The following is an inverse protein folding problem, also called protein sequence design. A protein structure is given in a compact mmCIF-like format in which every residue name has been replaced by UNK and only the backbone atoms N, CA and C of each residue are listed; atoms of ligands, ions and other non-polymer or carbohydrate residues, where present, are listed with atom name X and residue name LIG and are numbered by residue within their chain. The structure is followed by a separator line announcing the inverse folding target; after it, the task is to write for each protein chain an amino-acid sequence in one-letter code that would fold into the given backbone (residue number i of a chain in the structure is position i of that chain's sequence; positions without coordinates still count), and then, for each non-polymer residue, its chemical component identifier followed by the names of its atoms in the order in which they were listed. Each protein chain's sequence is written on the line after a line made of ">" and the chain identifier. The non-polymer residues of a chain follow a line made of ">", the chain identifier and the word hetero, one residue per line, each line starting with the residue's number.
data_IF_344829973943
#
_entry.id   IF_344829973943
#
_cell.length_a   1.000
_cell.length_b   1.000
_cell.length_c   1.000
_cell.angle_alpha   90.00
_cell.angle_beta   90.00
_cell.angle_gamma   90.00
#
_symmetry.space_group_name_H-M   'P 1'
#
loop_
_entity.id
_entity.type
_entity.pdbx_description
1 polymer ?
#
# COMPACT_ATOMS: atom_id res chain seq x y z
N UNK A 1 6.69 -1.18 -25.34
CA UNK A 1 7.74 -2.02 -24.63
C UNK A 1 6.45 -2.41 -23.78
N UNK A 2 6.30 -4.01 -23.17
CA UNK A 2 5.50 -3.70 -21.80
C UNK A 2 6.28 -3.48 -20.74
N UNK A 3 5.25 -3.04 -20.00
CA UNK A 3 5.97 -2.38 -18.79
C UNK A 3 5.52 -3.43 -17.35
N UNK A 4 6.98 -4.11 -16.79
CA UNK A 4 6.96 -4.89 -16.30
C UNK A 4 7.88 -4.52 -14.99
N UNK A 5 7.54 -5.45 -13.73
CA UNK A 5 7.61 -5.06 -12.30
C UNK A 5 8.83 -5.55 -11.91
N UNK A 6 9.92 -4.25 -12.62
CA UNK A 6 11.02 -4.30 -12.32
C UNK A 6 11.06 -4.09 -10.54
N UNK A 7 12.59 -3.94 -10.58
CA UNK A 7 13.66 -3.48 -9.30
C UNK A 7 12.98 -2.18 -8.86
N UNK A 8 13.15 -0.81 -9.98
CA UNK A 8 12.62 0.44 -10.01
C UNK A 8 11.58 0.85 -9.39
N UNK A 9 10.96 0.08 -10.23
CA UNK A 9 9.44 0.52 -10.17
C UNK A 9 9.07 -0.53 -8.94
N UNK A 10 9.46 -1.04 -8.43
CA UNK A 10 9.00 -1.38 -6.76
C UNK A 10 9.15 -0.02 -6.01
N UNK A 11 10.17 -0.20 -6.59
CA UNK A 11 10.94 0.93 -4.87
C UNK A 11 10.37 2.35 -5.11
N UNK A 12 9.64 2.58 -6.69
CA UNK A 12 8.70 3.83 -6.85
C UNK A 12 7.39 3.60 -6.38
N UNK A 13 6.87 2.22 -6.12
CA UNK A 13 5.63 2.01 -5.46
C UNK A 13 5.84 2.25 -4.33
N UNK A 14 6.73 1.53 -3.71
CA UNK A 14 6.81 1.61 -2.29
C UNK A 14 7.07 3.15 -1.36
N UNK A 15 7.79 4.09 -2.57
CA UNK A 15 8.34 5.07 -1.76
C UNK A 15 7.29 6.43 -1.65
N UNK A 16 6.39 5.82 -2.93
CA UNK A 16 5.05 6.65 -2.94
C UNK A 16 3.99 6.40 -1.82
N UNK A 17 3.47 4.98 -1.45
CA UNK A 17 3.23 4.53 -0.83
C UNK A 17 3.50 5.12 0.68
N UNK A 18 4.38 4.80 0.98
CA UNK A 18 5.61 5.42 2.10
C UNK A 18 5.19 6.65 2.65
N UNK A 19 5.14 7.40 1.32
CA UNK A 19 5.23 8.88 1.60
C UNK A 19 3.72 9.33 1.29
N UNK A 20 3.11 8.75 0.85
CA UNK A 20 1.87 9.28 1.29
C UNK A 20 0.91 9.69 2.17
N UNK A 21 0.73 11.33 1.68
CA UNK A 21 -0.32 11.83 2.74
C UNK A 21 -1.64 12.08 1.82
N UNK A 22 -2.45 11.65 3.11
CA UNK A 22 -4.09 12.22 2.45
C UNK A 22 -4.54 13.87 2.89
N UNK A 23 -5.02 14.01 1.61
CA UNK A 23 -5.38 15.60 2.19
C UNK A 23 -6.38 15.66 3.01
N UNK A 24 -6.23 16.72 3.64
CA UNK A 24 -7.26 16.39 5.32
C UNK A 24 -8.47 16.94 4.69
N UNK A 25 -8.84 17.82 3.56
CA UNK A 25 -9.97 18.17 3.25
C UNK A 25 -10.65 16.59 2.68
N UNK A 26 -10.03 15.29 2.47
CA UNK A 26 -10.43 14.87 1.83
C UNK A 26 -10.76 13.67 2.54
N UNK A 27 -10.45 13.35 3.66
CA UNK A 27 -10.32 12.55 4.67
C UNK A 27 -11.47 11.99 5.08
N UNK A 28 -12.85 12.32 5.11
CA UNK A 28 -13.89 12.23 5.43
C UNK A 28 -14.46 11.10 4.14
N UNK A 29 -14.37 11.46 2.63
CA UNK A 29 -14.54 10.80 1.93
C UNK A 29 -13.70 9.78 1.72
N UNK A 30 -12.60 9.59 2.44
CA UNK A 30 -11.64 8.27 2.26
C UNK A 30 -12.51 7.25 3.11
N UNK A 31 -12.78 7.63 4.37
CA UNK A 31 -13.14 7.12 5.63
C UNK A 31 -14.60 6.66 5.45
N UNK A 32 -15.73 7.37 4.32
CA UNK A 32 -16.83 6.73 3.81
C UNK A 32 -16.94 5.59 2.70
N UNK A 33 -15.67 5.91 2.25
CA UNK A 33 -15.35 4.62 1.21
C UNK A 33 -14.79 3.34 1.80
N UNK A 34 -13.75 3.86 2.88
CA UNK A 34 -13.47 2.29 3.82
C UNK A 34 -14.51 1.82 4.60
N UNK A 35 -15.88 2.87 5.37
CA UNK A 35 -16.42 1.97 6.24
C UNK A 35 -17.52 1.21 4.79
N UNK A 36 -18.08 1.83 3.63
CA UNK A 36 -18.46 0.60 3.04
C UNK A 36 -17.69 -0.69 2.72
N UNK A 37 -16.17 -0.55 2.28
CA UNK A 37 -15.52 -1.50 1.84
C UNK A 37 -15.49 -2.69 2.78
N UNK A 38 -15.38 -2.24 4.09
CA UNK A 38 -15.23 -3.08 5.11
C UNK A 38 -16.84 -3.76 5.73
N UNK A 39 -17.90 -3.05 5.42
CA UNK A 39 -19.57 -3.20 5.51
C UNK A 39 -19.24 -4.91 4.95
N UNK A 40 -18.79 -5.16 3.95
CA UNK A 40 -18.79 -6.08 2.57
C UNK A 40 -17.83 -6.86 2.78
N UNK A 41 -16.77 -7.08 3.49
CA UNK A 41 -15.96 -7.45 3.56
C UNK A 41 -15.40 -9.15 3.38
N UNK A 42 -16.78 -9.68 3.99
CA UNK A 42 -16.85 -11.22 4.21
C UNK A 42 -17.31 -11.36 2.40
N UNK A 43 -17.44 -10.51 1.73
CA UNK A 43 -17.69 -11.23 0.22
C UNK A 43 -16.74 -10.83 -0.84
N UNK A 44 -15.93 -9.84 -0.21
CA UNK A 44 -14.70 -10.46 -0.81
C UNK A 44 -13.84 -11.13 -0.50
N UNK A 45 -13.83 -11.49 0.95
CA UNK A 45 -13.11 -12.71 1.31
C UNK A 45 -13.41 -14.07 0.55
N UNK A 46 -14.50 -14.34 0.40
CA UNK A 46 -15.34 -15.43 -0.50
C UNK A 46 -14.33 -15.56 -1.91
N UNK A 47 -14.42 -14.30 -2.23
CA UNK A 47 -13.31 -14.25 -3.91
C UNK A 47 -11.95 -14.62 -3.33
N UNK A 48 -11.29 -14.03 -2.16
CA UNK A 48 -10.00 -14.36 -1.76
C UNK A 48 -10.21 -15.65 -1.34
N UNK A 49 -10.75 -16.73 -1.26
CA UNK A 49 -10.81 -18.06 -0.57
C UNK A 49 -10.77 -18.95 -1.86
N UNK A 50 -11.68 -18.37 -3.11
CA UNK A 50 -11.50 -18.82 -4.56
C UNK A 50 -10.94 -18.59 -5.63
N UNK A 51 -9.72 -17.55 -4.77
CA UNK A 51 -9.05 -17.73 -6.03
C UNK A 51 -7.30 -17.47 -6.04
N UNK A 52 -7.20 -16.66 -4.24
CA UNK A 52 -6.34 -16.07 -3.56
C UNK A 52 -5.86 -14.64 -3.91
N UNK A 53 -6.76 -14.12 -4.08
CA UNK A 53 -6.67 -12.71 -4.75
C UNK A 53 -7.06 -11.83 -3.14
N UNK A 54 -5.84 -10.83 -2.74
CA UNK A 54 -6.29 -10.22 -1.67
C UNK A 54 -7.95 -9.52 -1.82
N UNK A 55 -8.56 -9.42 -0.57
CA UNK A 55 -9.90 -8.90 -0.18
C UNK A 55 -9.71 -7.73 -0.59
N UNK A 56 -8.58 -6.80 -0.11
CA UNK A 56 -8.77 -5.10 -0.35
C UNK A 56 -8.43 -4.86 -2.39
N UNK A 57 -7.67 -5.99 -2.94
CA UNK A 57 -7.25 -5.73 -4.09
C UNK A 57 -8.82 -5.74 -4.68
N UNK A 58 -9.54 -6.75 -4.40
CA UNK A 58 -10.89 -6.74 -5.09
C UNK A 58 -11.95 -6.25 -5.10
N UNK A 59 -11.97 -5.75 -3.17
CA UNK A 59 -12.70 -4.71 -2.88
C UNK A 59 -11.94 -3.15 -3.80
N UNK A 60 -11.19 -2.65 -3.74
CA UNK A 60 -10.99 -1.57 -4.69
C UNK A 60 -11.32 -1.65 -5.95
N UNK A 61 -11.02 -2.35 -6.91
CA UNK A 61 -11.66 -2.69 -8.13
C UNK A 61 -12.59 -2.46 -8.04
N UNK A 62 -13.51 -3.21 -7.40
CA UNK A 62 -15.21 -3.42 -7.48
C UNK A 62 -15.55 -1.67 -6.93
N UNK A 63 -14.75 -1.07 -6.14
CA UNK A 63 -15.33 0.50 -6.05
C UNK A 63 -15.24 1.15 -7.14
N UNK A 64 -13.87 0.83 -7.61
CA UNK A 64 -13.43 2.13 -8.99
C UNK A 64 -14.03 1.39 -9.97
N UNK A 65 -14.62 0.51 -10.56
CA UNK A 65 -15.07 -0.26 -11.41
C UNK A 65 -16.85 0.24 -11.87
N UNK A 66 -17.11 -0.23 -10.68
CA UNK A 66 -18.87 -0.37 -10.51
C UNK A 66 -19.47 0.64 -9.08
N UNK A 67 -18.39 1.59 -8.08
CA UNK A 67 -18.90 1.88 -7.18
C UNK A 67 -19.62 1.53 -6.42
N UNK A 68 -18.97 -0.13 -5.73
CA UNK A 68 -19.42 -1.02 -5.63
C UNK A 68 -20.90 -1.79 -5.47
N UNK A 69 -21.33 -1.99 -6.90
CA UNK A 69 -22.47 -2.64 -7.24
C UNK A 69 -22.76 -4.13 -7.36
N UNK A 70 -22.91 -4.43 -5.61
CA UNK A 70 -23.15 -5.85 -6.33
C UNK A 70 -24.09 -6.96 -6.91
N UNK A 71 -25.16 -6.24 -7.59
CA UNK A 71 -25.99 -6.27 -8.72
C UNK A 71 -25.59 -6.74 -10.28
N UNK A 72 -24.66 -6.57 -10.28
CA UNK A 72 -23.60 -6.82 -11.63
C UNK A 72 -22.48 -7.46 -11.82
N UNK A 73 -22.04 -7.50 -12.87
CA UNK A 73 -21.15 -8.34 -12.79
C UNK A 73 -19.86 -7.29 -13.17
N UNK A 74 -18.71 -8.13 -12.21
CA UNK A 74 -17.42 -7.13 -12.04
C UNK A 74 -16.72 -6.97 -13.48
N UNK A 75 -17.11 -7.65 -14.22
CA UNK A 75 -16.48 -7.57 -16.00
C UNK A 75 -16.61 -6.71 -16.39
N UNK A 76 -18.23 -6.34 -16.48
CA UNK A 76 -18.36 -5.08 -17.42
C UNK A 76 -19.85 -4.07 -16.68
N UNK A 77 -20.56 -4.82 -15.80
CA UNK A 77 -21.52 -4.08 -15.37
C UNK A 77 -23.02 -4.39 -15.68
N UNK A 78 -23.07 -5.40 -16.34
CA UNK A 78 -23.98 -6.46 -17.19
C UNK A 78 -24.69 -6.99 -15.83
N UNK A 79 -26.09 -7.29 -15.81
CA UNK A 79 -27.03 -7.30 -14.61
C UNK A 79 -26.77 -9.01 -14.47
N UNK A 80 -26.26 -9.66 -12.93
CA UNK A 80 -25.85 -11.05 -12.99
C UNK A 80 -27.12 -12.21 -13.05
N UNK A 81 -28.09 -11.68 -13.74
CA UNK A 81 -29.17 -12.68 -14.32
C UNK A 81 -29.11 -13.59 -15.52
N UNK A 82 -28.04 -13.10 -16.22
CA UNK A 82 -27.66 -14.06 -17.41
C UNK A 82 -25.83 -13.58 -17.28
N UNK A 83 -25.38 -14.12 -18.49
CA UNK A 83 -23.98 -13.95 -18.78
C UNK A 83 -24.09 -12.73 -19.61
N UNK A 84 -22.98 -12.06 -19.37
CA UNK A 84 -22.46 -10.95 -19.71
C UNK A 84 -22.28 -11.30 -21.26
N UNK A 85 -22.82 -9.98 -21.77
CA UNK A 85 -23.31 -9.57 -23.54
C UNK A 85 -22.40 -8.40 -23.83
N UNK A 86 -21.74 -7.44 -23.37
CA UNK A 86 -20.86 -6.70 -23.75
C UNK A 86 -19.83 -7.34 -23.21
N UNK A 87 -18.50 -6.50 -23.60
CA UNK A 87 -17.10 -7.13 -24.02
C UNK A 87 -16.64 -7.42 -21.82
N UNK A 88 -16.43 -8.26 -21.55
CA UNK A 88 -15.63 -10.00 -22.45
C UNK A 88 -17.27 -10.71 -22.05
N UNK A 89 -17.61 -10.78 -23.55
CA UNK A 89 -18.65 -11.45 -23.66
C UNK A 89 -18.93 -12.87 -23.16
N UNK A 90 -20.02 -13.68 -22.64
CA UNK A 90 -20.28 -14.99 -21.90
C UNK A 90 -19.59 -15.13 -21.07
N UNK A 91 -19.62 -14.78 -19.93
CA UNK A 91 -19.04 -14.48 -18.74
C UNK A 91 -20.09 -14.40 -17.75
N UNK A 92 -20.07 -15.50 -16.44
CA UNK A 92 -18.59 -16.24 -16.24
C UNK A 92 -18.52 -17.42 -16.95
N UNK A 93 -17.89 -18.02 -17.70
CA UNK A 93 -17.74 -19.40 -18.04
C UNK A 93 -18.33 -20.42 -17.78
N UNK A 94 -18.19 -20.82 -16.17
CA UNK A 94 -18.40 -22.10 -15.72
C UNK A 94 -19.90 -21.54 -14.97
N UNK A 95 -20.90 -22.56 -14.45
CA UNK A 95 -21.93 -22.14 -13.71
C UNK A 95 -23.34 -21.86 -14.71
N UNK A 96 -24.47 -21.57 -14.47
CA UNK A 96 -25.58 -21.11 -14.88
C UNK A 96 -26.55 -19.89 -14.37
N UNK A 97 -27.00 -19.32 -15.02
CA UNK A 97 -27.36 -17.98 -14.05
C UNK A 97 -29.08 -18.38 -13.85
N UNK A 98 -28.91 -17.00 -12.53
CA UNK A 98 -28.83 -16.46 -11.99
C UNK A 98 -27.29 -16.83 -11.24
N UNK A 99 -26.20 -15.60 -11.73
CA UNK A 99 -25.08 -16.24 -10.58
C UNK A 99 -25.11 -15.03 -9.03
N UNK A 100 -24.44 -15.67 -8.28
CA UNK A 100 -23.79 -14.55 -7.16
C UNK A 100 -22.70 -13.63 -7.90
N UNK A 101 -22.55 -12.47 -7.21
CA UNK A 101 -21.12 -11.60 -7.27
C UNK A 101 -20.25 -12.59 -7.38
N UNK A 102 -20.04 -13.11 -6.42
CA UNK A 102 -18.62 -14.01 -5.79
C UNK A 102 -18.05 -14.70 -7.26
N UNK A 103 -19.35 -15.41 -7.77
CA UNK A 103 -18.96 -16.14 -8.73
C UNK A 103 -18.19 -15.48 -10.00
N UNK A 104 -18.98 -14.36 -10.22
CA UNK A 104 -18.59 -13.65 -11.38
C UNK A 104 -17.34 -12.78 -10.94
N UNK A 105 -17.11 -12.22 -9.43
CA UNK A 105 -16.01 -11.71 -9.60
C UNK A 105 -14.64 -12.70 -9.65
N UNK A 106 -14.86 -13.67 -9.40
CA UNK A 106 -13.78 -14.65 -8.95
C UNK A 106 -13.76 -15.29 -10.80
N UNK A 107 -14.72 -15.28 -11.43
CA UNK A 107 -14.09 -15.43 -13.41
C UNK A 107 -13.13 -14.29 -13.69
N UNK A 108 -14.14 -12.55 -12.87
CA UNK A 108 -13.45 -11.44 -14.14
C UNK A 108 -11.68 -11.62 -13.01
N UNK A 109 -11.47 -11.71 -11.85
CA UNK A 109 -10.06 -12.12 -11.53
C UNK A 109 -9.39 -13.27 -12.66
N UNK A 110 -9.99 -14.32 -12.82
CA UNK A 110 -9.44 -15.62 -13.60
C UNK A 110 -9.16 -14.88 -15.18
N UNK A 111 -9.90 -14.37 -15.24
CA UNK A 111 -9.74 -13.67 -16.89
C UNK A 111 -8.38 -12.89 -17.23
N UNK A 112 -8.23 -12.03 -15.80
CA UNK A 112 -7.36 -10.90 -15.80
C UNK A 112 -5.94 -11.74 -15.23
N UNK A 113 -5.66 -13.63 -14.70
CA UNK A 113 -4.59 -13.91 -14.52
C UNK A 113 -4.38 -13.47 -13.36
N UNK A 114 -5.18 -13.40 -12.61
CA UNK A 114 -5.17 -12.68 -11.00
C UNK A 114 -5.29 -14.04 -10.20
N UNK A 115 -4.70 -14.64 -9.63
CA UNK A 115 -5.05 -15.43 -8.26
C UNK A 115 -3.94 -15.57 -7.35
N UNK A 116 -3.56 -16.92 -6.60
CA UNK A 116 -2.44 -17.16 -5.36
C UNK A 116 -1.10 -17.02 -5.98
N UNK A 117 -0.74 -17.08 -7.32
CA UNK A 117 0.63 -17.07 -7.72
C UNK A 117 1.39 -15.51 -7.78
N UNK A 118 -0.12 -14.81 -8.46
CA UNK A 118 0.29 -13.27 -8.34
C UNK A 118 1.11 -12.44 -7.07
N UNK A 119 2.18 -11.60 -7.66
CA UNK A 119 2.75 -11.13 -6.66
C UNK A 119 2.09 -9.92 -5.91
N UNK A 120 1.77 -9.94 -4.52
CA UNK A 120 0.65 -9.63 -3.86
C UNK A 120 1.71 -8.86 -2.67
N UNK A 121 2.84 -8.50 -2.52
CA UNK A 121 3.68 -7.74 -1.70
C UNK A 121 2.91 -6.04 -2.45
N UNK A 122 3.76 -5.14 -1.44
CA UNK A 122 2.97 -3.75 -1.36
C UNK A 122 3.33 -3.68 -2.69
N UNK A 123 4.71 -3.63 -3.60
CA UNK A 123 4.28 -2.96 -4.93
C UNK A 123 3.71 -3.62 -6.16
N UNK A 124 3.61 -4.97 -5.69
CA UNK A 124 3.07 -6.11 -6.84
C UNK A 124 1.63 -5.67 -6.73
N UNK A 125 0.42 -5.24 -5.66
CA UNK A 125 -0.73 -4.77 -5.30
C UNK A 125 -0.81 -3.44 -6.59
N UNK A 126 0.13 -2.65 -5.61
CA UNK A 126 -0.31 -1.37 -6.49
C UNK A 126 0.02 -1.44 -8.07
N UNK A 127 1.14 -2.37 -8.26
CA UNK A 127 1.16 -2.77 -10.14
C UNK A 127 0.04 -3.21 -10.63
N UNK A 128 -0.71 -4.52 -9.89
CA UNK A 128 -1.75 -5.18 -10.14
C UNK A 128 -2.99 -3.77 -10.53
N UNK A 129 -3.21 -3.17 -9.94
CA UNK A 129 -4.20 -2.32 -9.92
C UNK A 129 -4.22 -1.06 -10.27
N UNK A 130 -2.79 -0.60 -10.96
CA UNK A 130 -2.48 0.56 -12.15
C UNK A 130 -2.42 -0.45 -13.74
N UNK A 131 -2.26 -1.34 -13.52
CA UNK A 131 -2.47 -2.44 -14.88
C UNK A 131 -3.76 -2.97 -15.01
N UNK A 132 -4.59 -2.57 -13.68
CA UNK A 132 -6.25 -3.04 -14.13
C UNK A 132 -6.77 -1.95 -14.85
N UNK A 133 -6.49 -0.92 -14.41
CA UNK A 133 -6.70 0.55 -14.80
C UNK A 133 -6.19 0.65 -16.10
N UNK A 134 -5.28 0.30 -16.19
CA UNK A 134 -3.86 0.24 -17.43
C UNK A 134 -2.83 1.46 -17.31
N UNK A 135 -2.21 1.69 -18.19
CA UNK A 135 -0.85 1.76 -18.53
C UNK A 135 -0.93 3.34 -19.27
N UNK A 136 -2.27 4.19 -19.52
CA UNK A 136 -2.05 5.49 -20.13
C UNK A 136 -0.82 6.36 -19.76
N UNK A 137 -0.90 6.60 -18.28
CA UNK A 137 -0.43 7.47 -17.60
C UNK A 137 0.83 7.74 -17.75
N UNK A 138 1.57 6.07 -17.38
CA UNK A 138 3.23 5.75 -17.70
C UNK A 138 3.76 5.91 -19.14
N UNK A 139 2.81 5.98 -20.14
CA UNK A 139 3.03 5.79 -21.47
C UNK A 139 3.10 7.24 -22.21
N UNK A 140 2.16 8.19 -21.53
CA UNK A 140 1.97 9.05 -22.20
C UNK A 140 1.88 10.32 -21.82
N UNK A 141 1.80 9.92 -19.94
CA UNK A 141 1.79 11.41 -19.16
C UNK A 141 2.55 11.28 -18.24
N UNK A 142 3.97 10.53 -18.05
CA UNK A 142 4.49 10.09 -16.72
C UNK A 142 4.79 10.94 -15.86
N UNK A 143 4.68 12.38 -16.43
CA UNK A 143 5.00 13.49 -14.93
C UNK A 143 3.62 13.75 -14.60
N UNK A 144 2.24 13.16 -14.70
CA UNK A 144 1.35 12.74 -14.08
C UNK A 144 1.02 11.34 -13.62
N UNK A 145 1.23 11.15 -11.74
CA UNK A 145 0.49 10.01 -11.15
C UNK A 145 -0.86 9.88 -11.25
N UNK A 146 -0.84 8.48 -11.64
CA UNK A 146 -2.10 8.07 -12.06
C UNK A 146 -3.19 8.57 -11.19
N UNK A 147 -4.72 9.56 -11.31
CA UNK A 147 -5.16 9.45 -10.13
C UNK A 147 -6.05 8.45 -9.90
N UNK A 148 -6.13 7.21 -10.87
CA UNK A 148 -6.83 5.57 -10.31
C UNK A 148 -6.02 5.19 -8.88
N UNK A 149 -4.60 5.71 -8.71
CA UNK A 149 -4.20 5.10 -7.78
C UNK A 149 -4.22 6.04 -6.83
N UNK A 150 -3.95 7.70 -7.24
CA UNK A 150 -3.07 8.46 -5.91
C UNK A 150 -4.30 10.02 -5.86
N UNK A 151 -5.26 9.70 -6.38
CA UNK A 151 -6.30 10.92 -6.28
C UNK A 151 -6.26 10.89 -4.22
N UNK A 152 -6.52 12.26 -4.23
CA UNK A 152 -6.78 12.24 -2.92
C UNK A 152 -5.48 12.88 -2.05
N UNK A 153 -4.53 12.00 -2.49
CA UNK A 153 -3.11 13.02 -1.60
C UNK A 153 -2.59 13.70 -2.09
N UNK A 154 -1.56 14.10 -1.44
CA UNK A 154 -0.24 15.42 -2.01
C UNK A 154 0.20 15.03 -3.23
N UNK A 155 0.35 13.90 -3.91
CA UNK A 155 1.53 13.10 -5.14
C UNK A 155 0.01 13.25 -6.09
N UNK A 156 -1.32 13.54 -6.09
CA UNK A 156 -1.69 14.12 -7.37
C UNK A 156 -2.61 15.47 -6.65
N UNK A 157 -2.28 16.28 -8.04
CA UNK A 157 -2.94 17.58 -8.22
C UNK A 157 -3.91 17.72 -9.47
N UNK A 158 -3.58 17.29 -10.86
CA UNK A 158 -4.35 17.42 -11.82
C UNK A 158 -3.58 16.33 -12.59
N UNK A 159 -5.00 16.49 -14.10
CA UNK A 159 -4.39 15.74 -14.82
C UNK A 159 -5.07 14.64 -15.29
N UNK A 160 -6.38 13.90 -15.60
CA UNK A 160 -6.78 13.04 -16.14
C UNK A 160 -7.31 12.75 -17.81
N UNK A 161 -7.49 11.26 -17.77
CA UNK A 161 -8.26 10.79 -19.16
C UNK A 161 -9.98 11.48 -18.34
N UNK A 162 -10.89 12.42 -19.33
CA UNK A 162 -12.09 12.79 -19.33
C UNK A 162 -12.85 11.97 -19.63
N UNK A 163 -12.60 11.24 -20.74
CA UNK A 163 -12.66 9.92 -21.78
C UNK A 163 -11.78 8.99 -22.33
N UNK A 164 -12.22 8.15 -22.68
CA UNK A 164 -11.38 7.38 -23.65
C UNK A 164 -10.63 8.07 -24.65
N UNK A 165 -8.69 8.25 -24.54
CA UNK A 165 -8.64 8.90 -25.76
C UNK A 165 -8.33 10.06 -24.87
N UNK A 166 -9.14 10.72 -24.24
CA UNK A 166 -9.18 12.30 -24.09
C UNK A 166 -8.53 12.71 -22.81
N UNK A 167 -7.36 13.07 -23.18
CA UNK A 167 -6.35 13.68 -22.13
C UNK A 167 -7.07 15.49 -21.48
N UNK A 168 -6.85 15.28 -20.15
CA UNK A 168 -7.14 17.45 -19.69
C UNK A 168 -6.27 17.22 -18.83
N UNK A 169 -5.00 18.18 -18.96
CA UNK A 169 -4.41 18.60 -18.24
C UNK A 169 -4.79 18.99 -17.16
N UNK A 170 -5.74 19.98 -17.06
CA UNK A 170 -6.45 20.54 -15.63
C UNK A 170 -7.32 19.54 -15.16
N UNK A 171 -8.48 18.91 -15.90
CA UNK A 171 -9.16 18.26 -14.91
C UNK A 171 -8.67 17.22 -13.83
N UNK A 172 -9.61 17.38 -12.57
CA UNK A 172 -9.01 16.68 -11.31
C UNK A 172 -9.91 15.81 -11.01
N UNK A 173 -9.53 14.87 -10.67
CA UNK A 173 -10.64 13.53 -10.33
C UNK A 173 -11.13 13.90 -8.96
N UNK A 174 -12.72 13.27 -9.17
CA UNK A 174 -13.52 13.26 -7.99
C UNK A 174 -13.05 12.06 -6.87
N UNK A 175 -12.66 11.03 -7.82
CA UNK A 175 -13.11 10.04 -7.31
C UNK A 175 -11.92 9.93 -6.26
N UNK A 176 -11.77 9.03 -5.29
CA UNK A 176 -10.64 8.30 -4.06
C UNK A 176 -9.92 7.09 -4.94
N UNK A 177 -8.56 7.64 -4.98
CA UNK A 177 -7.81 6.88 -6.03
C UNK A 177 -7.31 5.57 -4.84
N UNK A 178 -7.37 4.43 -5.20
CA UNK A 178 -7.58 2.91 -4.99
C UNK A 178 -6.13 2.64 -4.44
N UNK A 179 -4.76 3.64 -4.05
CA UNK A 179 -3.46 3.54 -3.31
C UNK A 179 -4.45 4.23 -2.10
N UNK A 180 -4.92 5.50 -2.50
CA UNK A 180 -5.27 6.06 -1.12
C UNK A 180 -6.09 5.62 -0.07
N UNK A 181 -6.91 4.75 -1.15
CA UNK A 181 -7.76 3.74 0.14
C UNK A 181 -6.59 2.73 1.02
N UNK A 182 -6.05 2.28 -0.12
CA UNK A 182 -5.17 0.93 0.90
C UNK A 182 -4.31 1.73 1.76
N UNK A 183 -3.87 2.59 1.46
CA UNK A 183 -2.68 3.39 2.82
C UNK A 183 -3.31 3.17 3.61
N UNK A 184 -4.90 4.13 3.72
CA UNK A 184 -6.13 4.41 4.61
C UNK A 184 -6.06 3.36 5.76
N UNK A 185 -6.22 2.10 4.82
CA UNK A 185 -6.68 0.91 5.47
C UNK A 185 -5.55 0.21 6.29
N UNK A 186 -4.24 0.17 5.05
CA UNK A 186 -3.08 -0.03 6.32
C UNK A 186 -2.89 0.35 7.39
N UNK A 187 -3.05 1.91 7.97
CA UNK A 187 -3.01 2.83 8.85
C UNK A 187 -4.05 2.61 9.63
N UNK A 188 -5.49 2.07 9.34
CA UNK A 188 -6.25 1.12 10.29
C UNK A 188 -5.86 -0.03 10.71
N UNK A 189 -5.03 -0.72 10.53
CA UNK A 189 -4.25 -2.03 10.58
C UNK A 189 -5.56 -3.11 10.15
N UNK A 190 -6.38 -2.86 8.78
CA UNK A 190 -6.80 -3.93 8.37
C UNK A 190 -6.86 -4.95 7.39
N UNK A 191 -5.73 -4.39 6.91
CA UNK A 191 -4.73 -5.05 5.70
C UNK A 191 -3.20 -5.09 6.04
N UNK A 192 -2.47 -6.33 5.88
CA UNK A 192 -1.24 -6.59 6.05
C UNK A 192 -0.63 -7.07 4.68
N UNK A 193 0.24 -6.64 4.09
CA UNK A 193 1.01 -7.43 2.75
C UNK A 193 1.98 -8.22 3.16
N UNK A 194 2.46 -8.93 2.04
CA UNK A 194 3.04 -10.55 2.25
C UNK A 194 4.45 -10.22 2.53
N UNK A 195 4.92 -9.16 2.02
CA UNK A 195 6.52 -8.68 2.36
C UNK A 195 6.44 -8.19 3.20
N UNK A 196 5.19 -6.97 3.94
CA UNK A 196 5.41 -6.36 4.90
C UNK A 196 4.16 -6.63 6.34
N UNK A 197 4.48 -7.78 6.58
CA UNK A 197 3.58 -8.58 7.65
C UNK A 197 3.82 -7.30 8.94
N UNK A 198 2.26 -7.09 9.40
CA UNK A 198 2.41 -6.04 10.68
C UNK A 198 2.90 -6.59 11.72
N UNK A 199 4.40 -5.52 12.21
CA UNK A 199 4.69 -5.71 13.84
C UNK A 199 3.63 -5.31 14.78
N UNK A 200 3.33 -5.80 15.49
CA UNK A 200 1.91 -5.78 16.25
C UNK A 200 2.86 -6.03 17.78
N UNK A 201 2.49 -4.03 17.98
CA UNK A 201 3.79 -4.08 19.34
C UNK A 201 3.30 -5.17 20.86
N UNK A 202 2.17 -5.69 20.32
CA UNK A 202 1.40 -6.05 21.32
C UNK A 202 1.03 -7.84 20.87
N UNK A 203 1.85 -8.13 20.13
CA UNK A 203 1.82 -9.85 19.97
C UNK A 203 2.71 -10.72 20.96
N UNK A 204 2.06 -11.25 21.44
CA UNK A 204 3.01 -12.25 22.53
C UNK A 204 4.15 -12.44 21.94
N UNK A 205 5.82 -11.92 22.95
CA UNK A 205 6.92 -12.29 23.06
C UNK A 205 7.12 -14.05 23.45
N UNK A 206 6.57 -14.56 21.80
CA UNK A 206 7.69 -16.36 21.90
C UNK A 206 7.78 -16.58 20.82
N UNK A 207 7.65 -15.26 19.70
CA UNK A 207 8.55 -15.82 18.53
C UNK A 207 9.97 -15.41 18.69
N UNK A 208 10.78 -16.45 18.45
CA UNK A 208 12.44 -16.25 18.43
C UNK A 208 12.63 -15.49 17.47
N UNK A 209 13.28 -14.06 16.88
CA UNK A 209 13.61 -13.14 16.05
C UNK A 209 14.44 -14.08 15.03
N UNK A 210 13.79 -14.66 13.94
CA UNK A 210 14.05 -15.39 12.56
C UNK A 210 15.18 -13.68 12.45
N UNK A 211 16.10 -14.18 12.21
CA UNK A 211 17.26 -12.66 12.06
C UNK A 211 16.28 -11.45 10.81
N UNK A 212 15.48 -10.45 12.18
CA UNK A 212 15.03 -9.40 11.12
C UNK A 212 15.90 -8.55 11.12
N UNK A 213 16.59 -7.78 9.89
CA UNK A 213 17.01 -6.55 9.50
C UNK A 213 16.30 -5.66 10.80
N UNK A 214 17.27 -4.65 11.00
CA UNK A 214 17.08 -3.69 12.27
C UNK A 214 15.92 -2.34 11.15
N UNK A 215 14.93 -2.21 11.95
CA UNK A 215 14.18 -1.19 11.39
C UNK A 215 14.70 -0.16 10.86
N UNK A 216 16.02 0.40 11.78
CA UNK A 216 16.83 1.48 12.23
C UNK A 216 18.01 0.99 10.98
N UNK A 217 18.84 2.24 10.79
CA UNK A 217 20.10 1.74 9.86
C UNK A 217 21.21 0.97 11.27
N UNK A 218 21.62 -0.15 10.86
CA UNK A 218 22.89 -0.37 11.42
C UNK A 218 23.98 0.61 11.99
N UNK A 219 24.60 0.81 13.04
CA UNK A 219 25.86 1.60 13.23
C UNK A 219 27.10 1.39 12.73
N UNK A 220 27.46 2.11 12.14
CA UNK A 220 28.66 1.86 10.86
C UNK A 220 29.40 3.61 10.72
N UNK A 221 30.39 3.51 10.70
CA UNK A 221 31.57 4.68 10.29
C UNK A 221 31.59 5.24 9.06
N UNK A 222 30.98 4.26 8.07
CA UNK A 222 31.01 4.67 6.75
C UNK A 222 29.76 4.61 6.05
N UNK A 223 29.29 5.58 5.12
CA UNK A 223 27.95 5.66 4.76
C UNK A 223 28.08 4.39 3.51
N UNK A 224 26.37 3.63 3.68
CA UNK A 224 26.69 2.40 3.39
C UNK A 224 24.99 2.74 2.48
N UNK A 225 24.82 1.45 1.69
CA UNK A 225 23.24 1.51 1.02
C UNK A 225 22.23 1.66 1.78
N UNK A 226 22.56 1.84 3.12
CA UNK A 226 21.41 2.23 3.88
C UNK A 226 21.30 3.63 4.05
N UNK A 227 22.28 4.81 3.17
CA UNK A 227 22.39 6.13 3.58
C UNK A 227 21.27 7.40 3.77
N UNK A 228 19.76 6.68 2.51
CA UNK A 228 18.88 7.30 2.45
C UNK A 228 17.89 6.87 3.85
N UNK A 229 17.62 6.30 4.44
CA UNK A 229 17.43 5.97 5.90
C UNK A 229 18.07 6.18 6.86
N UNK A 230 19.28 6.77 6.84
CA UNK A 230 20.14 7.64 7.83
C UNK A 230 20.12 8.49 7.70
N UNK A 231 19.74 9.37 6.83
CA UNK A 231 19.62 11.00 6.60
C UNK A 231 17.97 10.80 7.34
N UNK A 232 16.88 9.63 6.76
CA UNK A 232 15.37 10.10 7.34
C UNK A 232 15.57 10.04 8.69
N UNK A 233 16.38 9.06 9.55
CA UNK A 233 16.98 8.85 10.85
C UNK A 233 17.15 10.31 11.76
N UNK A 234 18.14 10.99 10.69
CA UNK A 234 19.02 12.28 11.51
C UNK A 234 17.80 13.27 11.68
N UNK A 235 17.45 13.36 10.17
CA UNK A 235 16.07 14.50 10.18
C UNK A 235 15.24 14.38 11.17
N UNK A 236 14.68 12.93 11.53
CA UNK A 236 13.71 12.65 12.69
C UNK A 236 14.02 13.33 13.91
N UNK A 237 15.71 12.56 14.44
CA UNK A 237 16.38 12.93 15.31
C UNK A 237 16.15 14.65 16.02
N UNK A 238 16.89 15.14 14.25
CA UNK A 238 16.98 16.82 14.63
C UNK A 238 15.47 17.31 14.81
N UNK A 239 14.11 16.88 15.14
CA UNK A 239 12.75 17.52 15.69
C UNK A 239 13.17 17.29 17.30
N UNK A 240 13.76 16.58 17.28
CA UNK A 240 13.76 16.89 19.08
C UNK A 240 14.47 17.47 19.91
N UNK A 241 14.37 18.81 20.97
CA UNK A 241 14.62 19.66 21.71
C UNK A 241 16.23 18.92 21.79
N UNK A 242 17.23 20.12 21.47
CA UNK A 242 18.73 19.84 22.21
C UNK A 242 19.85 18.50 21.44
N UNK A 243 18.56 17.78 20.42
CA UNK A 243 19.43 16.97 19.20
C UNK A 243 19.85 17.98 18.12
N UNK A 244 21.21 17.85 17.51
CA UNK A 244 21.38 18.69 16.34
C UNK A 244 22.59 17.59 15.53
N UNK A 245 22.37 16.97 14.67
CA UNK A 245 22.40 16.12 13.39
C UNK A 245 23.07 16.74 12.35
N UNK A 246 24.34 16.77 12.13
CA UNK A 246 24.44 16.66 10.27
C UNK A 246 23.78 15.52 9.55
N UNK A 247 22.87 15.57 8.58
CA UNK A 247 22.05 15.37 7.87
C UNK A 247 23.03 14.44 6.59
N UNK A 248 24.04 13.77 7.01
CA UNK A 248 24.93 13.04 6.25
C UNK A 248 24.81 11.82 5.73
N UNK A 249 23.66 10.58 5.90
CA UNK A 249 23.26 9.39 5.90
C UNK A 249 24.69 8.55 6.54
N UNK A 250 25.36 8.82 7.25
CA UNK A 250 26.51 7.69 7.88
C UNK A 250 25.87 7.93 9.84
N UNK A 251 25.09 6.99 10.01
CA UNK A 251 24.85 6.69 11.05
C UNK A 251 25.69 5.96 12.04
N UNK A 252 26.73 6.63 12.46
CA UNK A 252 27.60 6.78 12.85
C UNK A 252 27.53 7.09 14.65
N UNK A 253 28.71 7.52 15.63
CA UNK A 253 28.68 7.61 16.86
C UNK A 253 27.31 8.61 17.35
N UNK A 254 27.35 9.93 16.82
CA UNK A 254 26.49 11.07 16.99
C UNK A 254 25.03 10.59 16.69
N UNK A 255 24.54 10.06 15.57
CA UNK A 255 23.27 9.54 15.28
C UNK A 255 23.19 8.63 16.37
N UNK A 256 23.71 7.57 16.44
CA UNK A 256 23.49 6.50 17.30
C UNK A 256 23.00 7.16 18.87
N UNK A 257 24.20 8.19 19.33
CA UNK A 257 23.87 8.76 20.20
C UNK A 257 22.81 9.33 20.94
N UNK A 258 22.14 10.30 19.77
CA UNK A 258 21.20 10.99 19.70
C UNK A 258 19.78 10.12 19.20
N UNK A 259 19.96 9.04 19.06
CA UNK A 259 18.74 7.59 18.86
C UNK A 259 18.63 7.53 20.04
N UNK A 260 20.21 6.94 21.02
CA UNK A 260 19.84 6.83 22.39
C UNK A 260 18.97 7.72 23.61
N UNK A 261 19.51 9.18 23.09
CA UNK A 261 18.73 9.73 24.07
C UNK A 261 17.55 10.22 23.46
N UNK A 262 16.82 9.91 22.44
CA UNK A 262 15.32 10.00 22.10
C UNK A 262 14.82 8.51 22.31
N UNK A 263 15.39 7.08 22.16
CA UNK A 263 14.88 6.30 22.61
C UNK A 263 14.77 5.09 23.88
N UNK A 264 16.47 5.15 24.45
CA UNK A 264 17.07 4.86 25.54
C UNK A 264 17.73 3.82 25.08
N UNK A 265 18.29 3.75 23.57
CA UNK A 265 18.99 2.50 23.21
C UNK A 265 19.82 3.07 21.88
N UNK A 266 20.76 2.31 21.74
CA UNK A 266 21.98 2.74 21.07
C UNK A 266 20.93 1.86 19.67
N UNK A 267 21.88 2.89 18.54
CA UNK A 267 21.50 1.92 17.29
C UNK A 267 22.16 0.42 17.26
N UNK A 268 21.68 -0.43 16.44
CA UNK A 268 22.01 -1.86 16.28
C UNK A 268 23.55 -2.13 15.62
N UNK A 269 24.37 -2.69 16.22
CA UNK A 269 25.86 -2.95 15.93
C UNK A 269 26.50 -1.55 16.12
N UNK A 270 26.00 -1.17 17.44
CA UNK A 270 27.13 -0.01 17.89
C UNK A 270 27.38 -0.75 19.23
N UNK A 271 29.15 -0.33 19.05
CA UNK A 271 29.50 -1.23 20.50
C UNK A 271 29.77 -1.25 21.84
N UNK A 272 29.05 0.22 21.99
CA UNK A 272 28.47 0.52 23.46
C UNK A 272 26.95 0.26 23.95
N UNK A 273 26.50 -0.70 23.30
CA UNK A 273 24.98 -0.94 23.65
C UNK A 273 25.27 -2.48 24.53
N UNK A 274 26.13 -2.66 24.80
CA UNK A 274 26.82 -4.02 26.07
C UNK A 274 26.61 -3.26 27.06
N UNK A 275 27.16 -2.06 27.22
CA UNK A 275 27.58 -1.29 28.33
C UNK A 275 26.69 -0.57 29.38
N UNK A 276 25.27 -1.14 28.76
CA UNK A 276 23.90 -0.18 29.55
C UNK A 276 23.86 -0.99 31.21
N UNK A 277 23.84 0.04 32.39
CA UNK A 277 23.31 -0.28 33.96
C UNK A 277 22.11 -1.04 33.52
N UNK A 278 21.31 -2.12 34.13
CA UNK A 278 20.50 -2.79 34.44
C UNK A 278 19.34 -1.59 34.61
N UNK A 279 17.69 -1.54 34.09
CA UNK A 279 17.05 -0.93 34.15
C UNK A 279 16.57 -0.94 35.44
N UNK A 280 16.90 -0.07 36.32
CA UNK A 280 17.00 0.41 37.47
C UNK A 280 15.10 -0.01 38.20
N UNK A 281 14.34 -1.00 38.28
CA UNK A 281 12.46 -0.84 38.72
C UNK A 281 12.88 0.47 39.58
N UNK A 282 11.95 1.10 39.58
CA UNK A 282 11.75 2.28 39.99
C UNK A 282 10.60 1.43 41.34
N UNK A 283 11.49 0.82 42.72
CA UNK A 283 10.48 0.39 43.28
C UNK A 283 9.43 1.97 44.26
N UNK A 284 8.35 1.51 43.91
CA UNK A 284 6.97 2.66 44.47
C UNK A 284 7.28 2.65 46.02
N UNK A 285 6.91 3.49 46.67
CA UNK A 285 6.83 3.99 47.98
C UNK A 285 5.87 5.13 47.94
#
# INVERSE_FOLDING_TARGET
>A
MAITLNAGLRREYEQLFESCRIRPERMAEVERTIDKLVQHRARYDTVTARRGVPWSFVALVHNMESGGNFSCHLHNGDPLTARTVQVPAGRPKQGSPPFTWEESAADAMALKQLGERTDWSLAGLLFQLERYNGWGYRRYHPHVLSPYLWSFSEHYHSGRYVADGRWSETAVSKQCGAAVVLRRLAEKGLVDFTDRPRVTLYAATDAEPAAREPLVPRHTTRRTADAERAEHLQRWLNTFPGIFLKVDGIPGDNTSGAYRTATGHYLPGDPRAGQDPPCTQAISS
#
